data_IF_614517492265
#
_entry.id   IF_614517492265
#
_cell.length_a   1.000
_cell.length_b   1.000
_cell.length_c   1.000
_cell.angle_alpha   90.00
_cell.angle_beta   90.00
_cell.angle_gamma   90.00
#
_symmetry.space_group_name_H-M   'P 1'
#
loop_
_entity.id
_entity.type
_entity.pdbx_description
1 polymer ?
#
# COMPACT_ATOMS: atom_id res chain seq x y z
N UNK A 1 -9.07 -8.00 -20.13
CA UNK A 1 -8.99 -6.31 -21.35
C UNK A 1 -10.26 -5.67 -20.84
N UNK A 2 -10.33 -4.65 -20.72
CA UNK A 2 -11.60 -3.76 -20.75
C UNK A 2 -11.76 -3.27 -22.02
N UNK A 3 -12.92 -2.84 -22.11
CA UNK A 3 -13.55 -2.51 -23.68
C UNK A 3 -12.80 -1.07 -23.98
N UNK A 4 -12.59 -0.17 -22.51
CA UNK A 4 -11.80 0.97 -23.24
C UNK A 4 -10.21 1.03 -22.82
N UNK A 5 -9.71 -0.01 -22.97
CA UNK A 5 -8.07 -0.13 -22.76
C UNK A 5 -7.88 0.29 -23.93
N UNK A 6 -6.89 1.15 -24.16
CA UNK A 6 -5.72 2.00 -25.10
C UNK A 6 -4.70 0.83 -25.53
N UNK A 7 -4.40 0.31 -24.52
CA UNK A 7 -3.24 -0.46 -24.34
C UNK A 7 -2.86 -1.41 -22.73
N UNK A 8 -1.68 -2.44 -22.80
CA UNK A 8 -1.67 -3.10 -21.22
C UNK A 8 -1.62 -2.06 -20.20
N UNK A 9 -0.51 -0.57 -20.52
CA UNK A 9 -0.32 0.22 -19.25
C UNK A 9 -1.33 1.26 -19.13
N UNK A 10 -2.54 1.43 -19.73
CA UNK A 10 -3.71 2.02 -20.19
C UNK A 10 -4.45 1.40 -19.05
N UNK A 11 -4.58 2.85 -17.70
CA UNK A 11 -5.44 2.38 -16.62
C UNK A 11 -6.86 3.26 -16.85
N UNK A 12 -7.72 2.44 -17.32
CA UNK A 12 -9.16 2.99 -17.61
C UNK A 12 -9.90 3.05 -16.04
N UNK A 13 -10.53 3.79 -16.06
CA UNK A 13 -11.57 3.89 -15.06
C UNK A 13 -12.36 3.19 -14.08
N UNK A 14 -12.90 2.34 -15.14
CA UNK A 14 -13.34 0.74 -15.12
C UNK A 14 -12.36 -0.15 -14.61
N UNK A 15 -11.45 -0.07 -14.21
CA UNK A 15 -10.15 -1.02 -14.44
C UNK A 15 -9.81 -0.52 -13.01
N UNK A 16 -9.27 0.78 -12.80
CA UNK A 16 -9.63 1.32 -11.36
C UNK A 16 -10.35 1.12 -10.47
N UNK A 17 -11.79 1.01 -10.65
CA UNK A 17 -13.11 0.61 -10.33
C UNK A 17 -12.93 -0.88 -9.58
N UNK A 18 -12.25 -1.74 -10.65
CA UNK A 18 -12.29 -3.10 -10.67
C UNK A 18 -11.69 -3.24 -9.00
N UNK A 19 -10.56 -2.89 -9.27
CA UNK A 19 -9.48 -2.82 -8.49
C UNK A 19 -9.41 -2.62 -7.01
N UNK A 20 -10.57 -1.45 -7.22
CA UNK A 20 -10.80 -0.78 -5.78
C UNK A 20 -11.85 -1.58 -4.92
N UNK A 21 -12.65 -2.15 -5.64
CA UNK A 21 -13.79 -2.96 -5.33
C UNK A 21 -13.26 -4.26 -4.48
N UNK A 22 -12.56 -5.00 -5.63
CA UNK A 22 -11.33 -6.31 -4.83
C UNK A 22 -11.06 -6.09 -3.21
N UNK A 23 -10.21 -5.06 -3.32
CA UNK A 23 -9.55 -4.89 -2.38
C UNK A 23 -10.54 -4.20 -1.33
N UNK A 24 -11.46 -3.48 -1.31
CA UNK A 24 -12.75 -3.77 -0.64
C UNK A 24 -13.42 -4.44 -0.25
N UNK A 25 -13.79 -5.48 -0.97
CA UNK A 25 -14.54 -6.90 -0.58
C UNK A 25 -13.26 -7.67 0.22
N UNK A 26 -12.13 -7.48 0.01
CA UNK A 26 -11.08 -8.82 0.67
C UNK A 26 -11.15 -7.82 2.49
N UNK A 27 -10.77 -6.59 2.29
CA UNK A 27 -10.81 -5.52 3.37
C UNK A 27 -11.90 -6.43 4.18
N UNK A 28 -13.58 -5.97 3.43
CA UNK A 28 -14.68 -5.90 4.18
C UNK A 28 -14.94 -7.54 4.66
N UNK A 29 -13.91 -8.62 4.16
CA UNK A 29 -14.20 -9.98 4.46
C UNK A 29 -13.12 -10.21 5.44
N UNK A 30 -11.74 -9.79 5.29
CA UNK A 30 -11.30 -9.79 7.08
C UNK A 30 -11.87 -9.40 8.13
N UNK A 31 -12.91 -8.22 8.17
CA UNK A 31 -13.40 -7.47 8.91
C UNK A 31 -14.55 -8.64 9.53
N UNK A 32 -15.20 -9.21 8.73
CA UNK A 32 -16.31 -10.23 8.82
C UNK A 32 -15.84 -11.52 9.53
N UNK A 33 -14.59 -11.69 8.99
CA UNK A 33 -13.89 -12.65 9.61
C UNK A 33 -13.12 -12.92 11.21
N UNK A 34 -13.23 -11.45 11.59
CA UNK A 34 -12.71 -11.34 12.67
C UNK A 34 -11.27 -11.02 12.72
N UNK A 35 -11.13 -11.23 11.41
CA UNK A 35 -9.33 -11.24 11.33
C UNK A 35 -8.42 -10.02 12.39
N UNK A 36 -7.48 -10.62 12.95
CA UNK A 36 -6.71 -9.48 13.07
C UNK A 36 -5.86 -8.51 12.47
N UNK A 37 -5.50 -8.82 11.39
CA UNK A 37 -4.56 -8.16 10.30
C UNK A 37 -5.13 -8.84 9.30
N UNK A 38 -4.48 -7.58 8.19
CA UNK A 38 -4.81 -8.22 6.44
C UNK A 38 -3.59 -7.49 6.19
N UNK A 39 -3.34 -8.22 5.11
CA UNK A 39 -1.85 -8.51 4.55
C UNK A 39 -2.01 -8.02 2.82
N UNK A 40 -2.31 -6.82 2.22
CA UNK A 40 -2.37 -6.06 1.12
C UNK A 40 -0.99 -6.67 0.09
N UNK A 41 -1.08 -7.87 -0.84
CA UNK A 41 0.63 -8.20 -1.18
C UNK A 41 -0.16 -7.81 -3.75
N UNK A 42 0.24 -6.88 -3.73
CA UNK A 42 0.58 -7.54 -5.14
C UNK A 42 1.39 -7.89 -5.54
N UNK A 43 0.73 -8.78 -7.36
CA UNK A 43 1.66 -10.05 -7.49
C UNK A 43 2.84 -9.58 -8.30
N UNK A 44 3.18 -8.47 -8.24
CA UNK A 44 4.59 -8.50 -8.61
C UNK A 44 5.36 -7.63 -7.32
N UNK A 45 4.98 -8.22 -5.66
CA UNK A 45 5.57 -7.74 -4.65
C UNK A 45 6.39 -9.09 -4.54
N UNK A 46 7.96 -9.39 -4.70
CA UNK A 46 8.38 -10.75 -4.42
C UNK A 46 9.25 -10.24 -2.30
N UNK A 47 8.56 -11.04 -1.91
CA UNK A 47 8.92 -10.78 -0.70
C UNK A 47 10.28 -11.80 -0.15
N UNK A 48 10.81 -11.81 -0.15
CA UNK A 48 12.29 -12.69 -0.19
C UNK A 48 13.02 -12.88 1.51
N UNK A 49 12.11 -12.14 2.27
CA UNK A 49 12.61 -11.83 3.65
C UNK A 49 10.74 -13.04 4.08
N UNK A 50 11.85 -14.15 4.74
CA UNK A 50 10.49 -14.95 5.41
C UNK A 50 10.13 -14.01 6.76
N UNK A 51 10.63 -13.74 7.69
CA UNK A 51 10.06 -12.66 8.75
C UNK A 51 9.05 -11.28 8.24
N UNK A 52 8.96 -10.92 7.16
CA UNK A 52 8.42 -9.65 6.95
C UNK A 52 6.84 -10.07 7.54
N UNK A 53 6.07 -10.74 7.78
CA UNK A 53 4.99 -10.42 8.46
C UNK A 53 4.87 -10.12 10.40
N UNK A 54 5.85 -10.93 10.42
CA UNK A 54 6.55 -10.72 11.98
C UNK A 54 7.13 -9.12 12.05
N UNK A 55 7.73 -8.80 11.45
CA UNK A 55 8.58 -7.74 12.05
C UNK A 55 7.51 -6.46 11.29
N UNK A 56 6.47 -6.82 10.50
CA UNK A 56 5.51 -5.21 10.50
C UNK A 56 4.03 -5.26 11.84
N UNK A 57 4.06 -6.84 11.87
CA UNK A 57 3.15 -7.00 13.09
C UNK A 57 3.87 -6.37 14.01
N UNK A 58 4.91 -6.35 14.34
CA UNK A 58 5.57 -5.46 16.00
C UNK A 58 6.12 -4.14 15.45
N UNK A 59 5.50 -3.57 14.48
CA UNK A 59 5.39 -2.08 14.86
C UNK A 59 4.32 -1.40 15.32
N UNK A 60 3.00 -2.22 15.16
CA UNK A 60 2.29 -1.66 16.01
C UNK A 60 1.39 -0.38 15.40
N UNK A 61 1.65 -0.44 14.23
CA UNK A 61 1.03 0.61 13.63
C UNK A 61 -0.45 0.12 12.74
N UNK A 62 -1.06 0.91 12.50
CA UNK A 62 -2.42 1.14 11.51
C UNK A 62 -2.51 0.78 10.67
N UNK A 63 -1.87 1.17 9.87
CA UNK A 63 -0.73 1.00 8.32
C UNK A 63 0.59 0.63 8.63
N UNK A 64 1.31 -0.30 7.87
CA UNK A 64 2.42 -0.40 7.71
C UNK A 64 3.19 -1.19 6.20
N UNK A 65 4.41 -0.87 5.72
CA UNK A 65 4.57 -1.04 4.40
C UNK A 65 6.12 -1.58 4.73
N UNK A 66 6.46 -3.14 4.21
CA UNK A 66 7.71 -3.41 4.33
C UNK A 66 8.24 -2.29 3.02
N UNK A 67 9.51 -1.40 2.76
CA UNK A 67 10.03 -1.31 1.87
C UNK A 67 10.60 -2.11 0.99
N UNK A 68 9.89 -2.23 -0.25
CA UNK A 68 10.20 -3.25 -1.35
C UNK A 68 11.79 -2.79 -2.75
N UNK A 69 12.51 -3.44 -2.83
CA UNK A 69 13.51 -2.65 -3.16
C UNK A 69 13.56 -3.12 -4.78
N UNK A 70 13.71 -1.68 -5.61
CA UNK A 70 13.37 -1.99 -7.12
C UNK A 70 14.59 -1.89 -8.03
N UNK A 71 15.34 -2.01 -8.39
CA UNK A 71 16.29 -1.60 -9.51
C UNK A 71 15.96 0.01 -10.11
N UNK A 72 14.68 0.66 -9.98
CA UNK A 72 14.56 1.52 -10.74
C UNK A 72 14.96 2.98 -9.41
N UNK A 73 14.71 4.03 -9.38
CA UNK A 73 13.94 5.25 -8.93
C UNK A 73 12.79 5.28 -7.66
N UNK A 74 12.07 3.95 -7.88
CA UNK A 74 10.78 4.08 -7.14
C UNK A 74 10.79 2.72 -6.05
N UNK A 75 10.13 3.09 -5.56
CA UNK A 75 9.57 1.98 -4.40
C UNK A 75 7.98 2.30 -3.94
N UNK A 76 7.71 1.32 -3.14
CA UNK A 76 6.37 1.39 -2.94
C UNK A 76 5.68 2.10 -1.68
N UNK A 77 6.34 3.58 -1.66
CA UNK A 77 6.39 4.52 -0.95
C UNK A 77 6.37 6.14 -1.57
N UNK A 78 5.64 7.01 -0.65
CA UNK A 78 5.80 8.04 -1.47
C UNK A 78 6.34 9.09 -0.06
N UNK A 79 7.49 9.92 -0.21
CA UNK A 79 7.64 10.85 1.30
C UNK A 79 6.68 12.42 0.90
N UNK A 80 6.08 12.85 0.11
CA UNK A 80 5.63 13.68 -0.59
C UNK A 80 4.45 13.40 -1.19
N UNK A 81 2.92 14.29 -1.21
CA UNK A 81 1.94 14.38 -1.92
C UNK A 81 2.04 15.79 -2.13
N UNK A 82 1.29 16.28 -3.44
CA UNK A 82 0.67 17.48 -3.69
C UNK A 82 -0.78 17.72 -2.89
N UNK A 83 -1.68 18.68 -2.88
CA UNK A 83 -2.59 19.09 -1.97
C UNK A 83 -3.93 18.15 -2.97
N UNK A 84 -3.18 17.45 -4.39
CA UNK A 84 -4.45 16.50 -5.00
C UNK A 84 -4.09 15.69 -4.79
N UNK A 85 -3.42 14.72 -3.78
CA UNK A 85 -3.07 13.51 -3.67
C UNK A 85 -2.03 13.06 -4.68
N UNK A 86 -1.40 13.85 -5.43
CA UNK A 86 -0.47 12.91 -6.33
C UNK A 86 1.38 13.46 -5.97
N UNK A 87 2.18 12.30 -6.60
CA UNK A 87 3.21 12.12 -6.23
C UNK A 87 4.03 13.55 -6.05
N UNK A 88 4.60 13.47 -4.78
CA UNK A 88 5.43 14.64 -4.47
C UNK A 88 7.09 14.14 -4.17
N UNK A 89 8.34 14.48 -4.73
CA UNK A 89 9.63 14.44 -4.30
C UNK A 89 9.76 15.41 -3.40
N UNK A 90 10.12 14.68 -2.16
CA UNK A 90 10.57 14.88 -0.85
C UNK A 90 12.55 15.03 -0.89
N UNK A 91 13.15 16.03 0.01
CA UNK A 91 14.50 15.60 0.59
C UNK A 91 14.92 14.14 0.94
N UNK A 92 13.90 13.42 1.48
CA UNK A 92 13.97 12.46 2.53
C UNK A 92 13.93 11.16 1.84
N UNK A 93 13.50 10.70 0.29
CA UNK A 93 13.09 9.94 -0.29
C UNK A 93 14.16 8.95 -0.93
N UNK A 94 14.98 9.57 -1.10
CA UNK A 94 16.77 9.12 -1.71
C UNK A 94 17.36 8.66 -0.49
N UNK A 95 17.35 9.50 0.48
CA UNK A 95 18.05 8.70 1.40
C UNK A 95 17.07 7.26 2.69
N UNK A 96 16.28 7.52 2.72
CA UNK A 96 15.25 6.64 2.90
C UNK A 96 15.17 5.27 2.17
N UNK A 97 14.98 5.75 1.12
CA UNK A 97 14.89 4.44 -0.51
C UNK A 97 16.31 3.82 -0.37
N UNK A 98 17.64 4.49 -0.67
CA UNK A 98 18.83 4.36 -0.19
C UNK A 98 19.64 3.59 1.08
N UNK A 99 18.57 3.12 1.72
CA UNK A 99 18.62 2.78 3.71
C UNK A 99 19.89 3.42 4.03
N UNK A 100 20.06 4.94 3.47
CA UNK A 100 21.00 5.68 4.26
C UNK A 100 20.19 5.83 6.08
N UNK A 101 19.15 6.05 5.50
CA UNK A 101 17.91 6.28 6.95
C UNK A 101 17.23 4.75 7.54
N UNK A 102 17.47 4.24 8.08
CA UNK A 102 16.84 2.81 8.51
C UNK A 102 15.98 3.13 9.83
N UNK A 103 14.44 2.30 9.34
CA UNK A 103 13.75 2.77 10.18
C UNK A 103 11.92 2.46 10.05
N UNK A 104 11.13 2.73 10.89
CA UNK A 104 9.44 2.84 10.44
C UNK A 104 9.45 4.46 10.17
N UNK A 105 9.05 4.92 9.11
CA UNK A 105 8.67 6.26 8.66
C UNK A 105 7.50 6.60 8.49
N UNK A 106 7.46 7.78 8.91
CA UNK A 106 5.87 8.20 8.70
C UNK A 106 6.04 8.75 7.15
N UNK A 107 5.28 8.27 6.46
CA UNK A 107 4.85 8.73 4.58
C UNK A 107 3.61 8.93 4.52
N UNK A 108 2.79 10.11 3.77
CA UNK A 108 1.64 9.89 3.28
C UNK A 108 0.88 8.47 2.51
N UNK A 109 1.69 8.10 1.84
CA UNK A 109 1.12 7.13 1.00
C UNK A 109 2.17 5.68 1.06
N UNK A 110 1.27 4.53 0.59
CA UNK A 110 1.96 3.49 1.13
C UNK A 110 1.51 2.83 0.17
N UNK A 111 1.96 1.71 -1.14
CA UNK A 111 1.40 0.50 -1.80
C UNK A 111 1.61 -0.49 -2.16
N UNK A 112 1.18 -0.72 -3.44
CA UNK A 112 1.80 -2.87 -3.46
C UNK A 112 1.92 -3.89 -2.64
N UNK A 113 2.37 -3.20 -1.51
CA UNK A 113 2.71 -4.17 -0.30
C UNK A 113 2.33 -3.77 1.03
N UNK A 114 1.37 -3.82 1.71
CA UNK A 114 1.45 -3.25 3.39
C UNK A 114 0.27 -4.32 3.96
N UNK A 115 0.25 -3.80 5.35
CA UNK A 115 -0.16 -4.49 6.28
C UNK A 115 -1.31 -3.62 7.34
N UNK A 116 -2.30 -4.01 7.53
CA UNK A 116 -3.43 -3.37 8.17
C UNK A 116 -3.67 -4.22 10.02
N UNK A 117 -3.49 -3.42 10.79
CA UNK A 117 -4.17 -3.92 11.56
C UNK A 117 -5.43 -3.08 12.26
N UNK A 118 -6.30 -4.30 11.97
CA UNK A 118 -7.64 -4.36 12.06
C UNK A 118 -8.28 -4.01 13.37
N UNK A 119 -7.23 -4.51 14.17
CA UNK A 119 -8.40 -4.25 15.97
C UNK A 119 -8.29 -2.61 16.21
N UNK A 120 -7.17 -2.04 16.15
CA UNK A 120 -6.63 -0.28 16.14
C UNK A 120 -8.60 0.19 15.50
N UNK A 121 -9.48 0.58 16.25
CA UNK A 121 -10.49 1.63 15.77
C UNK A 121 -10.40 2.63 14.66
N UNK A 122 -9.43 3.31 14.45
CA UNK A 122 -8.99 4.45 13.77
C UNK A 122 -9.10 3.49 11.88
N UNK A 123 -8.66 1.98 11.75
CA UNK A 123 -9.04 1.61 10.89
C UNK A 123 -10.20 1.23 10.15
N UNK A 124 -11.27 1.65 10.94
CA UNK A 124 -12.75 1.72 10.82
C UNK A 124 -12.99 2.13 9.73
N UNK A 125 -12.47 2.99 9.30
CA UNK A 125 -12.90 4.73 8.21
C UNK A 125 -12.14 3.89 7.17
N UNK A 126 -10.89 3.01 7.04
CA UNK A 126 -10.08 2.99 5.68
C UNK A 126 -10.89 2.28 4.56
N UNK A 127 -11.44 2.61 3.99
CA UNK A 127 -12.18 2.29 2.50
C UNK A 127 -11.45 2.46 1.11
N UNK A 128 -11.24 1.38 0.53
CA UNK A 128 -10.61 1.17 -0.82
C UNK A 128 -11.65 1.95 -2.39
N UNK A 129 -13.27 1.62 -1.83
CA UNK A 129 -14.53 2.02 -2.61
C UNK A 129 -15.48 2.02 -1.70
N UNK A 130 -16.89 3.63 -1.68
CA UNK A 130 -16.66 3.76 -2.84
C UNK A 130 -15.47 4.57 -2.56
N UNK A 131 -14.93 5.63 -3.61
CA UNK A 131 -13.78 6.86 -3.28
C UNK A 131 -14.63 7.56 -2.69
N UNK A 132 -13.35 8.66 -2.28
CA UNK A 132 -13.63 9.94 -1.14
C UNK A 132 -13.95 10.84 -2.26
#
# INVERSE_FOLDING_TARGET
>A
SYPDELGPKHWSDQRYENLMRLKQEALTFAREQRADYILFVDTDSILTNNQTLKFLMAQNKSVVAPMLDSQTYYSNFWCGITPQGYYRRTADYFPTKNRQRVGCFAVPMVYATFLIDLRKEETSQLAFYPPH
#
